data_IF_818915944078
#
_entry.id   IF_818915944078
#
_cell.length_a   1.000
_cell.length_b   1.000
_cell.length_c   1.000
_cell.angle_alpha   90.00
_cell.angle_beta   90.00
_cell.angle_gamma   90.00
#
_symmetry.space_group_name_H-M   'P 1'
#
loop_
_entity.id
_entity.type
_entity.pdbx_description
1 polymer ?
#
# COMPACT_ATOMS: atom_id res chain seq x y z
N UNK A 1 -42.06 -7.29 30.54
CA UNK A 1 -41.57 -6.62 31.58
C UNK A 1 -39.97 -6.16 30.51
N UNK A 2 -40.02 -4.78 31.23
CA UNK A 2 -38.28 -3.91 30.79
C UNK A 2 -38.39 -3.90 29.62
N UNK A 3 -38.89 -2.91 28.67
CA UNK A 3 -38.70 -1.10 28.59
C UNK A 3 -37.58 -1.33 27.71
N UNK A 4 -37.81 -0.30 26.10
CA UNK A 4 -36.56 0.55 25.75
C UNK A 4 -36.34 1.50 26.10
N UNK A 5 -35.35 2.00 25.90
CA UNK A 5 -34.20 3.49 25.95
C UNK A 5 -34.39 4.07 24.91
N UNK A 6 -34.55 4.44 24.16
CA UNK A 6 -34.02 5.47 22.96
C UNK A 6 -33.68 6.53 24.00
N UNK A 7 -32.88 7.07 23.57
CA UNK A 7 -32.24 8.58 24.17
C UNK A 7 -31.94 9.46 23.00
N UNK A 8 -32.43 10.59 22.79
CA UNK A 8 -32.36 11.49 21.67
C UNK A 8 -31.09 12.50 22.15
N UNK A 9 -30.56 12.38 21.35
CA UNK A 9 -29.22 13.61 21.24
C UNK A 9 -29.77 15.29 21.16
N UNK A 10 -30.17 15.80 22.41
CA UNK A 10 -30.75 17.54 21.76
C UNK A 10 -29.43 18.21 21.28
N UNK A 11 -29.05 18.77 20.32
CA UNK A 11 -28.41 19.55 19.40
C UNK A 11 -28.70 20.62 20.10
N UNK A 12 -28.53 21.47 20.88
CA UNK A 12 -28.65 22.84 21.11
C UNK A 12 -28.64 23.79 19.68
N UNK A 13 -29.54 24.22 19.24
CA UNK A 13 -29.18 26.18 18.58
C UNK A 13 -28.83 26.65 19.36
N UNK A 14 -27.98 27.58 19.54
CA UNK A 14 -27.52 28.24 20.16
C UNK A 14 -26.65 29.24 19.76
N UNK A 15 -26.23 29.93 19.30
CA UNK A 15 -25.24 31.39 18.81
C UNK A 15 -24.68 31.40 17.41
N UNK A 16 -25.39 32.06 16.95
CA UNK A 16 -25.17 32.72 15.40
C UNK A 16 -25.84 33.81 15.54
N UNK A 17 -25.98 34.90 16.31
CA UNK A 17 -26.46 36.15 16.29
C UNK A 17 -25.44 37.12 16.92
N UNK A 18 -24.16 37.27 16.89
CA UNK A 18 -23.74 38.31 17.17
C UNK A 18 -22.49 38.57 16.29
N UNK A 19 -22.21 38.95 14.85
CA UNK A 19 -21.48 38.92 14.16
C UNK A 19 -22.08 40.03 12.75
N UNK A 20 -22.31 40.57 12.78
CA UNK A 20 -23.34 41.06 11.37
C UNK A 20 -23.73 42.57 11.95
N UNK A 21 -23.35 43.17 12.76
CA UNK A 21 -23.43 44.33 13.14
C UNK A 21 -22.22 45.24 13.07
N UNK A 22 -20.92 44.60 13.22
CA UNK A 22 -19.65 45.70 13.70
C UNK A 22 -18.87 45.78 12.21
N UNK A 23 -19.67 45.65 10.58
CA UNK A 23 -18.80 45.63 9.16
C UNK A 23 -19.16 47.18 8.90
N UNK A 24 -19.64 48.22 9.43
CA UNK A 24 -20.00 49.56 8.93
C UNK A 24 -18.83 50.88 9.51
N UNK A 25 -17.96 50.18 10.34
CA UNK A 25 -16.94 51.18 10.76
C UNK A 25 -15.77 50.77 10.80
N UNK A 26 -15.19 49.85 9.77
CA UNK A 26 -13.92 50.09 10.61
C UNK A 26 -13.03 50.74 8.99
N UNK A 27 -11.90 51.26 9.10
CA UNK A 27 -10.92 51.61 8.59
C UNK A 27 -9.86 50.60 7.65
N UNK A 28 -9.37 50.77 6.80
CA UNK A 28 -8.68 50.07 5.76
C UNK A 28 -7.21 48.89 6.53
N UNK A 29 -7.02 49.75 7.45
CA UNK A 29 -5.81 49.47 8.92
C UNK A 29 -6.30 48.40 9.62
N UNK A 30 -7.70 47.96 9.53
CA UNK A 30 -8.18 47.20 10.48
C UNK A 30 -8.74 45.82 9.85
N UNK A 31 -8.81 45.56 8.53
CA UNK A 31 -8.94 44.43 8.28
C UNK A 31 -7.72 44.01 7.62
N UNK A 32 -6.59 44.27 7.72
CA UNK A 32 -5.14 43.26 7.74
C UNK A 32 -5.05 42.64 8.70
N UNK A 33 -5.36 43.60 10.41
CA UNK A 33 -5.73 42.69 11.08
C UNK A 33 -6.48 41.74 11.60
N UNK A 34 -7.51 41.74 11.12
CA UNK A 34 -8.59 40.52 10.95
C UNK A 34 -8.58 39.41 10.29
N UNK A 35 -7.86 39.62 8.84
CA UNK A 35 -7.21 38.94 8.46
C UNK A 35 -6.38 38.00 8.69
N UNK A 36 -5.00 38.64 9.42
CA UNK A 36 -4.26 38.09 9.84
C UNK A 36 -4.61 37.04 11.18
N UNK A 37 -5.74 37.63 12.08
CA UNK A 37 -6.17 37.10 13.41
C UNK A 37 -7.05 35.68 12.80
N UNK A 38 -7.70 35.68 11.48
CA UNK A 38 -8.00 34.68 10.71
C UNK A 38 -7.40 33.79 10.48
N UNK A 39 -6.55 33.78 9.66
CA UNK A 39 -5.50 32.97 9.13
C UNK A 39 -4.50 32.70 10.38
N UNK A 40 -4.34 32.46 12.09
CA UNK A 40 -4.40 32.10 13.03
C UNK A 40 -4.82 30.93 12.95
N UNK A 41 -6.59 31.40 13.24
CA UNK A 41 -7.09 29.86 13.18
C UNK A 41 -7.22 28.90 12.32
N UNK A 42 -6.72 27.79 13.02
CA UNK A 42 -7.19 26.46 12.89
C UNK A 42 -5.76 26.13 11.81
N UNK A 43 -4.62 26.41 12.31
CA UNK A 43 -3.17 25.26 11.91
C UNK A 43 -3.57 23.95 13.64
N UNK A 44 -4.54 23.62 13.15
CA UNK A 44 -4.66 22.50 14.42
C UNK A 44 -3.71 21.19 13.44
N UNK A 45 -2.71 21.46 14.36
CA UNK A 45 -1.76 20.54 13.88
C UNK A 45 -2.02 19.36 14.24
N UNK A 46 -2.48 18.70 13.42
CA UNK A 46 -3.00 16.43 14.07
C UNK A 46 -1.52 16.57 14.36
N UNK A 47 -2.05 15.94 15.83
CA UNK A 47 -1.03 15.77 16.70
C UNK A 47 -1.36 13.66 16.84
N UNK A 48 0.02 13.40 16.15
CA UNK A 48 -0.22 12.21 16.28
C UNK A 48 0.58 11.30 17.48
N UNK A 49 -0.33 10.38 18.03
CA UNK A 49 0.81 9.22 18.72
C UNK A 49 1.86 8.81 18.10
N UNK A 50 3.43 9.74 18.57
CA UNK A 50 4.66 8.92 18.42
C UNK A 50 4.80 7.83 18.66
N UNK A 51 4.08 6.89 19.92
CA UNK A 51 4.50 5.34 19.69
C UNK A 51 3.41 4.23 18.98
N UNK A 52 2.46 4.71 18.70
CA UNK A 52 1.28 4.11 18.04
C UNK A 52 1.20 4.25 16.49
N UNK A 53 1.19 5.48 15.94
CA UNK A 53 0.51 5.80 14.84
C UNK A 53 2.01 5.44 13.65
N UNK A 54 1.75 5.73 12.68
CA UNK A 54 2.90 5.38 11.54
C UNK A 54 2.70 5.92 10.61
N UNK A 55 3.95 6.91 9.76
CA UNK A 55 4.05 7.38 8.37
C UNK A 55 3.97 6.68 7.82
N UNK A 56 2.76 6.02 6.96
CA UNK A 56 2.78 5.41 5.25
C UNK A 56 3.32 6.36 4.32
N UNK A 57 4.40 5.80 3.64
CA UNK A 57 5.39 6.10 2.60
C UNK A 57 5.23 5.17 1.22
N UNK A 58 4.90 6.33 0.13
CA UNK A 58 4.69 5.01 -0.95
C UNK A 58 5.60 5.31 -1.99
N UNK A 59 6.47 4.95 -2.98
CA UNK A 59 6.71 5.13 -3.95
C UNK A 59 5.74 4.86 -5.90
N UNK A 60 6.21 6.42 -6.03
CA UNK A 60 5.42 6.12 -7.92
C UNK A 60 6.16 6.88 -9.24
N UNK A 61 5.76 6.37 -10.21
CA UNK A 61 6.82 7.55 -11.37
C UNK A 61 5.93 8.39 -12.02
N UNK A 62 6.63 9.60 -12.15
CA UNK A 62 5.50 10.63 -12.78
C UNK A 62 4.76 10.08 -14.21
N UNK A 63 5.34 9.27 -15.20
CA UNK A 63 4.70 8.47 -16.37
C UNK A 63 4.37 7.55 -16.01
N UNK A 64 3.70 7.29 -14.92
CA UNK A 64 3.13 6.01 -13.80
C UNK A 64 2.09 6.24 -14.66
N UNK A 65 0.81 5.31 -16.06
CA UNK A 65 -0.63 5.25 -16.11
C UNK A 65 -1.27 5.62 -15.33
N UNK A 66 -1.01 4.81 -14.41
CA UNK A 66 -2.34 4.49 -13.35
C UNK A 66 -1.97 5.10 -11.99
N UNK A 67 -1.04 6.36 -11.75
CA UNK A 67 -0.60 6.74 -10.79
C UNK A 67 -1.87 7.00 -10.18
N UNK A 68 -2.27 8.15 -10.49
CA UNK A 68 -3.75 8.63 -9.75
C UNK A 68 -4.42 8.05 -9.66
N UNK A 69 -5.28 6.83 -10.07
CA UNK A 69 -6.18 6.02 -9.79
C UNK A 69 -5.29 5.08 -8.34
N UNK A 70 -4.39 4.31 -8.78
CA UNK A 70 -3.97 3.79 -7.35
C UNK A 70 -3.40 4.38 -6.48
N UNK A 71 -3.09 5.93 -6.25
CA UNK A 71 -2.56 7.14 -4.87
C UNK A 71 -3.96 7.53 -4.57
N UNK A 72 -4.65 7.52 -5.47
CA UNK A 72 -6.50 7.92 -4.54
C UNK A 72 -6.89 6.57 -4.22
N UNK A 73 -7.00 5.45 -4.83
CA UNK A 73 -7.31 3.98 -4.23
C UNK A 73 -6.69 4.03 -2.72
N UNK A 74 -5.21 4.23 -2.51
CA UNK A 74 -4.49 3.84 -1.65
C UNK A 74 -5.26 4.67 -0.52
N UNK A 75 -5.18 5.99 -0.61
CA UNK A 75 -5.70 7.26 -0.16
C UNK A 75 -7.26 7.10 0.57
N UNK A 76 -8.19 6.62 -0.47
CA UNK A 76 -9.31 6.63 0.22
C UNK A 76 -9.72 5.09 1.29
N UNK A 77 -8.74 3.90 0.50
CA UNK A 77 -8.47 2.98 1.58
C UNK A 77 -8.31 3.45 3.07
N UNK A 78 -7.22 4.61 3.06
CA UNK A 78 -7.41 4.71 4.95
C UNK A 78 -8.08 5.26 5.52
N UNK A 79 -8.99 6.40 4.68
CA UNK A 79 -10.02 6.84 5.16
C UNK A 79 -10.99 6.00 5.16
N UNK A 80 -11.77 5.21 4.87
CA UNK A 80 -12.54 4.00 5.17
C UNK A 80 -12.05 2.89 6.47
N UNK A 81 -10.60 2.83 6.45
CA UNK A 81 -10.00 2.31 7.84
C UNK A 81 -9.80 2.96 8.96
N UNK A 82 -10.29 4.63 8.97
CA UNK A 82 -9.81 5.70 10.19
C UNK A 82 -7.66 5.23 10.42
N UNK A 83 -7.24 5.16 9.26
CA UNK A 83 -6.03 5.52 9.87
C UNK A 83 -5.12 6.84 10.61
N UNK A 84 -4.96 6.67 11.37
CA UNK A 84 -4.37 7.81 12.07
C UNK A 84 -2.60 7.66 11.49
N UNK A 85 -2.25 8.93 10.86
CA UNK A 85 -1.00 8.94 10.90
C UNK A 85 -0.78 9.68 9.44
N UNK A 86 0.24 10.49 9.02
CA UNK A 86 0.46 10.79 7.84
C UNK A 86 0.43 9.99 6.30
N UNK A 87 -0.16 10.34 4.97
CA UNK A 87 0.53 9.56 4.46
C UNK A 87 1.58 10.04 3.06
N UNK A 88 2.55 9.59 3.03
CA UNK A 88 3.48 10.64 1.51
C UNK A 88 3.36 9.63 0.30
N UNK A 89 3.50 10.53 -0.72
CA UNK A 89 3.69 9.73 -1.60
C UNK A 89 5.27 10.51 -2.29
N UNK A 90 5.82 9.47 -2.67
CA UNK A 90 7.14 9.78 -3.44
C UNK A 90 6.78 9.82 -5.26
N UNK A 91 7.22 10.90 -5.72
CA UNK A 91 7.06 10.71 -7.30
C UNK A 91 8.46 11.33 -7.87
N UNK A 92 8.77 10.08 -8.36
CA UNK A 92 10.11 10.57 -9.40
C UNK A 92 10.31 10.89 -10.61
N UNK A 93 11.08 11.66 -11.51
CA UNK A 93 10.93 12.18 -12.20
C UNK A 93 10.03 12.90 -13.21
N UNK A 94 9.07 14.11 -11.96
CA UNK A 94 8.58 15.09 -12.58
C UNK A 94 9.24 16.26 -13.42
N UNK A 95 8.42 16.66 -14.58
CA UNK A 95 8.82 18.22 -14.96
C UNK A 95 8.06 19.23 -13.93
N UNK A 96 8.71 20.36 -13.98
CA UNK A 96 7.61 21.24 -13.35
C UNK A 96 6.34 21.37 -13.64
N UNK A 97 6.33 21.47 -14.59
CA UNK A 97 4.86 21.79 -15.27
C UNK A 97 3.63 20.20 -14.87
N UNK A 98 4.11 18.91 -14.73
CA UNK A 98 3.89 18.13 -14.39
C UNK A 98 3.41 17.91 -12.69
N UNK A 99 5.01 18.35 -12.16
CA UNK A 99 4.68 18.66 -10.68
C UNK A 99 3.49 19.46 -10.45
N UNK A 100 3.55 21.24 -10.87
CA UNK A 100 2.01 21.48 -10.88
C UNK A 100 1.07 21.06 -10.84
N UNK A 101 0.48 20.01 -12.47
CA UNK A 101 -0.39 19.75 -12.57
C UNK A 101 -0.95 18.41 -11.06
N UNK A 102 0.09 17.83 -10.85
CA UNK A 102 -0.30 16.59 -9.67
C UNK A 102 -0.71 17.32 -8.06
N UNK A 103 -0.14 18.93 -8.07
CA UNK A 103 0.08 19.45 -7.08
C UNK A 103 -1.66 19.91 -7.02
N UNK A 104 -2.12 20.21 -8.10
CA UNK A 104 -3.42 20.97 -8.53
C UNK A 104 -4.37 19.81 -8.18
N UNK A 105 -3.95 18.33 -7.72
CA UNK A 105 -5.55 16.79 -8.04
C UNK A 105 -6.17 16.93 -6.87
N UNK A 106 -6.68 16.44 -6.70
CA UNK A 106 -7.79 16.54 -5.52
C UNK A 106 -7.08 15.02 -4.67
N UNK A 107 -7.15 16.04 -3.11
CA UNK A 107 -6.42 14.58 -2.29
C UNK A 107 -7.66 13.97 -1.83
N UNK A 108 -7.82 13.24 -0.87
CA UNK A 108 -8.77 12.14 -0.51
C UNK A 108 -8.67 11.90 0.78
N UNK A 109 -7.25 12.09 0.89
CA UNK A 109 -6.85 11.74 2.98
C UNK A 109 -6.53 12.91 3.39
N UNK A 110 -6.97 12.82 4.93
CA UNK A 110 -6.69 14.69 5.23
C UNK A 110 -5.37 15.05 5.48
N UNK A 111 -4.39 14.38 6.08
CA UNK A 111 -2.71 14.29 6.08
C UNK A 111 -1.90 13.80 4.66
N UNK A 112 -2.30 14.34 3.48
CA UNK A 112 -1.78 13.68 2.43
C UNK A 112 -0.33 14.10 1.72
N UNK A 113 0.58 14.39 1.40
CA UNK A 113 2.02 14.71 0.87
C UNK A 113 2.23 14.39 0.15
N UNK A 114 2.90 15.13 -1.00
CA UNK A 114 3.59 14.63 -1.92
C UNK A 114 5.28 15.36 -1.64
N UNK A 115 5.99 14.48 -2.44
CA UNK A 115 7.58 14.15 -1.75
C UNK A 115 7.87 14.43 -3.66
N UNK A 116 8.37 15.53 -4.42
CA UNK A 116 9.05 15.32 -6.02
C UNK A 116 10.18 15.02 -5.80
N UNK A 117 11.37 13.58 -6.48
CA UNK A 117 12.08 13.53 -6.70
C UNK A 117 12.34 13.77 -7.85
N UNK A 118 13.80 13.65 -8.12
CA UNK A 118 14.52 13.47 -9.52
C UNK A 118 14.46 12.36 -9.93
N UNK A 119 14.00 11.96 -11.55
CA UNK A 119 14.42 10.62 -11.86
C UNK A 119 15.64 9.94 -12.03
N UNK A 120 15.37 8.15 -10.99
CA UNK A 120 16.66 7.78 -10.35
C UNK A 120 16.37 6.18 -11.50
N UNK A 121 15.83 6.17 -12.31
CA UNK A 121 15.42 4.91 -13.14
C UNK A 121 16.74 4.96 -13.58
N UNK A 122 17.79 6.16 -14.25
CA UNK A 122 19.06 6.13 -15.25
C UNK A 122 20.21 6.12 -13.69
N UNK A 123 20.88 4.88 -13.82
CA UNK A 123 22.25 4.75 -12.82
C UNK A 123 23.51 4.94 -13.86
N UNK A 124 24.06 6.22 -13.68
CA UNK A 124 25.66 6.41 -14.16
C UNK A 124 26.91 6.30 -13.17
N UNK A 125 27.63 5.82 -13.56
CA UNK A 125 29.03 5.84 -12.79
C UNK A 125 30.39 5.50 -13.97
N UNK A 126 31.38 5.74 -13.52
CA UNK A 126 32.39 5.41 -15.02
C UNK A 126 32.76 4.05 -14.92
N UNK A 127 32.13 3.17 -14.22
CA UNK A 127 32.50 2.10 -14.44
C UNK A 127 30.85 0.84 -14.79
N UNK A 128 29.82 1.59 -14.65
CA UNK A 128 28.80 0.85 -15.06
C UNK A 128 27.30 2.12 -15.00
N UNK A 129 26.56 2.13 -16.42
CA UNK A 129 25.58 2.26 -16.48
C UNK A 129 24.74 1.63 -17.11
N UNK A 130 23.34 1.92 -16.23
CA UNK A 130 22.30 0.77 -16.43
C UNK A 130 20.55 1.48 -16.70
N UNK A 131 19.72 1.23 -17.16
CA UNK A 131 18.75 1.96 -16.41
C UNK A 131 17.59 0.75 -16.10
N UNK A 132 17.47 1.09 -14.79
CA UNK A 132 16.31 -0.04 -14.00
C UNK A 132 15.12 0.82 -13.28
N UNK A 133 13.75 1.01 -13.26
CA UNK A 133 12.74 1.68 -13.07
C UNK A 133 12.86 1.32 -11.61
N UNK A 134 12.71 0.61 -11.09
CA UNK A 134 13.02 0.15 -9.15
C UNK A 134 13.93 0.37 -8.93
N UNK A 135 15.41 1.39 -8.86
CA UNK A 135 15.83 2.53 -8.47
C UNK A 135 15.44 3.54 -8.03
N UNK A 136 14.42 3.98 -8.48
CA UNK A 136 13.26 4.87 -7.90
C UNK A 136 12.67 4.86 -6.37
N UNK A 137 12.48 3.35 -5.95
CA UNK A 137 11.95 3.34 -4.88
C UNK A 137 13.00 3.42 -3.84
N UNK A 138 14.26 2.85 -3.34
CA UNK A 138 15.37 3.28 -2.68
C UNK A 138 15.92 4.72 -2.71
N UNK A 139 15.65 4.86 -3.97
CA UNK A 139 16.77 6.24 -3.78
C UNK A 139 15.92 7.51 -3.87
N UNK A 140 14.09 7.04 -4.15
CA UNK A 140 13.24 7.92 -3.80
C UNK A 140 13.08 7.86 -2.49
N UNK A 141 13.21 6.87 -1.69
CA UNK A 141 13.05 6.84 -0.32
C UNK A 141 14.05 7.27 0.45
N UNK A 142 15.35 7.46 0.07
CA UNK A 142 16.69 8.23 0.53
C UNK A 142 16.37 9.60 0.69
N UNK A 143 15.72 10.65 -0.62
CA UNK A 143 15.76 11.72 -1.05
C UNK A 143 14.58 12.25 -0.21
N UNK A 144 13.37 11.22 0.30
CA UNK A 144 12.83 11.59 1.39
C UNK A 144 12.74 12.00 2.90
N UNK A 145 13.93 10.81 3.16
CA UNK A 145 14.50 10.64 4.65
C UNK A 145 15.17 11.94 4.82
N UNK A 146 16.02 12.80 3.89
CA UNK A 146 16.64 13.39 4.02
C UNK A 146 16.41 14.73 3.77
N UNK A 147 15.47 14.92 2.85
CA UNK A 147 14.95 16.11 1.96
C UNK A 147 13.65 16.51 2.09
N UNK A 148 12.93 15.79 3.02
CA UNK A 148 11.14 16.23 2.82
C UNK A 148 10.97 17.67 4.08
N UNK A 149 9.94 17.82 3.29
CA UNK A 149 9.51 19.54 3.90
C UNK A 149 8.74 19.12 5.46
N UNK A 150 8.17 18.39 5.66
CA UNK A 150 7.98 17.98 7.05
C UNK A 150 8.51 16.49 7.59
N UNK A 151 8.85 17.08 8.09
CA UNK A 151 9.77 16.07 9.29
C UNK A 151 8.60 15.45 10.78
N UNK A 152 8.83 13.93 10.89
CA UNK A 152 8.42 13.70 11.70
C UNK A 152 8.66 12.39 12.92
N UNK A 153 8.58 12.52 13.46
CA UNK A 153 9.54 11.30 14.31
C UNK A 153 8.71 9.96 14.52
N UNK A 154 7.31 9.70 13.83
CA UNK A 154 6.67 8.25 13.69
C UNK A 154 7.82 7.66 13.13
N UNK A 155 7.59 6.38 13.51
CA UNK A 155 7.78 4.91 12.65
C UNK A 155 7.23 4.95 11.20
N UNK A 156 7.99 4.81 10.41
CA UNK A 156 7.72 4.83 8.58
C UNK A 156 7.41 3.17 8.34
N UNK A 157 6.35 3.16 7.90
CA UNK A 157 6.21 1.95 6.92
C UNK A 157 6.14 2.54 5.19
N UNK A 158 7.49 1.70 4.65
CA UNK A 158 7.14 2.05 3.06
C UNK A 158 6.64 1.03 2.84
N UNK A 159 5.40 1.07 1.52
CA UNK A 159 4.77 0.79 0.95
C UNK A 159 4.41 0.62 -0.75
N UNK A 160 3.98 -0.32 -1.55
CA UNK A 160 3.99 -0.04 -2.95
C UNK A 160 2.52 0.75 -2.90
N UNK A 161 2.12 1.27 -3.78
CA UNK A 161 0.80 2.16 -4.63
C UNK A 161 -0.81 0.97 -4.48
N UNK A 162 -0.32 -0.09 -4.78
CA UNK A 162 -1.07 -1.30 -4.74
C UNK A 162 -1.43 -1.55 -3.39
N UNK A 163 -1.95 -1.19 -2.70
CA UNK A 163 -2.30 -1.45 -1.74
C UNK A 163 -3.81 -1.13 -1.28
N UNK A 164 -4.37 -2.27 -0.46
CA UNK A 164 -6.10 -1.98 -0.27
C UNK A 164 -5.98 -2.26 1.37
N UNK A 165 -5.97 -0.98 2.80
CA UNK A 165 -6.33 -1.32 3.68
C UNK A 165 -7.40 -1.55 4.08
N UNK A 166 -7.49 -2.77 5.12
CA UNK A 166 -8.90 -3.14 5.85
C UNK A 166 -8.80 -2.95 7.12
N UNK A 167 -7.86 -2.99 7.79
CA UNK A 167 -7.74 -2.16 8.81
C UNK A 167 -6.70 -1.15 9.44
N UNK A 168 -6.59 0.02 10.06
CA UNK A 168 -5.33 1.12 10.31
C UNK A 168 -4.52 -0.01 10.46
N UNK A 169 -3.12 0.73 10.11
CA UNK A 169 -1.79 0.08 10.32
C UNK A 169 -1.24 0.84 11.62
N UNK A 170 -1.07 0.08 12.87
CA UNK A 170 -0.81 0.77 14.14
C UNK A 170 0.73 0.12 14.54
N UNK A 171 1.29 0.13 15.55
CA UNK A 171 2.71 -0.25 16.30
C UNK A 171 2.68 -0.26 17.44
N UNK A 172 3.37 -1.07 18.26
CA UNK A 172 3.04 -0.66 19.66
C UNK A 172 2.31 -0.72 20.83
N UNK A 173 1.54 -1.19 20.56
CA UNK A 173 -0.04 -1.37 20.96
C UNK A 173 0.12 -2.49 22.08
N UNK A 174 0.73 -3.36 22.33
CA UNK A 174 1.38 -4.78 22.75
C UNK A 174 0.41 -5.85 22.11
N UNK A 175 -0.01 -5.25 20.95
CA UNK A 175 -0.71 -6.86 20.05
C UNK A 175 -0.07 -7.66 20.50
N UNK A 176 -1.08 -9.11 20.57
CA UNK A 176 0.04 -10.21 20.34
C UNK A 176 -0.04 -10.83 19.41
N UNK A 177 0.99 -11.43 18.33
CA UNK A 177 0.87 -11.71 16.79
C UNK A 177 1.35 -13.14 16.56
N UNK A 178 1.21 -14.06 17.41
CA UNK A 178 1.25 -15.29 17.33
C UNK A 178 0.54 -15.92 16.13
N UNK A 179 -0.69 -15.41 16.13
CA UNK A 179 -1.69 -16.20 14.63
C UNK A 179 -1.12 -16.21 13.62
N UNK A 180 -0.07 -14.54 13.50
CA UNK A 180 0.40 -13.87 11.89
C UNK A 180 1.36 -14.57 11.80
N UNK A 181 2.39 -14.98 12.65
CA UNK A 181 3.73 -15.31 12.60
C UNK A 181 3.82 -16.65 12.01
N UNK A 182 5.06 -17.22 11.21
CA UNK A 182 5.71 -18.54 10.79
C UNK A 182 6.18 -18.94 11.75
N UNK A 183 6.10 -19.75 12.35
CA UNK A 183 6.84 -20.61 13.54
C UNK A 183 8.03 -21.23 12.81
N UNK A 184 8.89 -20.61 13.36
CA UNK A 184 10.64 -21.21 13.70
C UNK A 184 11.40 -21.74 14.70
N UNK A 185 12.04 -22.37 14.93
CA UNK A 185 13.14 -22.82 15.76
C UNK A 185 13.61 -21.88 16.72
N UNK A 186 13.71 -20.23 16.27
CA UNK A 186 14.53 -19.20 16.93
C UNK A 186 13.79 -18.40 17.97
N UNK A 187 12.56 -18.41 17.40
CA UNK A 187 11.60 -17.18 18.23
C UNK A 187 10.15 -18.50 18.79
N UNK A 188 9.47 -18.31 19.62
CA UNK A 188 8.69 -18.87 20.43
C UNK A 188 7.09 -17.94 20.16
N UNK A 189 6.53 -18.38 19.32
CA UNK A 189 5.50 -17.75 18.99
C UNK A 189 4.63 -16.34 19.87
N UNK A 190 4.54 -17.02 21.13
CA UNK A 190 3.74 -16.06 22.01
C UNK A 190 4.68 -14.88 22.49
N UNK A 191 6.24 -14.27 21.91
CA UNK A 191 6.79 -13.77 22.59
C UNK A 191 6.76 -12.64 21.31
N UNK A 192 6.27 -12.79 19.77
CA UNK A 192 5.72 -11.83 19.31
C UNK A 192 4.57 -11.07 19.29
N UNK A 193 5.23 -9.74 18.84
CA UNK A 193 4.81 -8.71 19.17
C UNK A 193 4.22 -7.66 18.24
N UNK A 194 3.97 -6.22 17.97
CA UNK A 194 3.56 -5.17 16.81
C UNK A 194 4.88 -4.39 17.54
N UNK A 195 6.09 -4.72 17.98
CA UNK A 195 7.29 -4.04 18.63
C UNK A 195 8.02 -3.08 17.36
N UNK A 196 8.10 -1.98 17.40
CA UNK A 196 9.25 -1.34 16.59
C UNK A 196 9.50 -0.12 17.31
N UNK A 197 10.95 -0.33 17.01
CA UNK A 197 11.77 0.42 17.87
C UNK A 197 13.18 0.39 17.14
N UNK A 198 14.37 1.37 18.04
CA UNK A 198 15.70 0.75 17.21
C UNK A 198 16.06 -0.63 16.90
N UNK A 199 16.57 -0.75 15.46
CA UNK A 199 16.87 -2.23 15.48
C UNK A 199 15.73 -3.32 15.74
N UNK A 200 14.88 -2.68 15.81
CA UNK A 200 13.15 -4.00 15.69
C UNK A 200 12.58 -3.58 14.57
N UNK A 201 12.29 -4.27 13.82
CA UNK A 201 11.07 -3.87 12.67
C UNK A 201 9.81 -4.97 12.66
N UNK A 202 9.31 -4.11 11.62
CA UNK A 202 7.63 -5.48 10.97
C UNK A 202 8.02 -5.52 9.44
N UNK A 203 8.01 -6.76 9.01
CA UNK A 203 7.71 -7.17 7.60
C UNK A 203 6.66 -7.84 7.25
N UNK A 204 5.80 -7.60 6.19
CA UNK A 204 5.10 -8.83 5.58
C UNK A 204 6.65 -10.04 5.01
N UNK A 205 5.90 -11.19 5.64
CA UNK A 205 7.08 -12.25 5.12
C UNK A 205 6.45 -12.47 3.40
N UNK A 206 7.63 -12.26 2.67
CA UNK A 206 7.44 -12.39 1.17
C UNK A 206 8.01 -13.81 0.95
N UNK A 207 8.38 -15.15 1.67
CA UNK A 207 9.02 -15.84 1.04
C UNK A 207 8.61 -16.84 0.05
N UNK A 208 7.08 -16.41 -0.09
CA UNK A 208 6.36 -17.01 -1.11
C UNK A 208 7.08 -16.38 -2.84
N UNK A 209 7.87 -15.41 -2.69
CA UNK A 209 8.18 -14.62 -4.08
C UNK A 209 10.32 -14.63 -3.85
N UNK A 210 10.21 -14.20 -2.90
CA UNK A 210 11.27 -13.85 -3.08
C UNK A 210 12.38 -15.65 -2.33
N UNK A 211 11.88 -16.04 -1.91
CA UNK A 211 12.38 -17.22 -1.38
C UNK A 211 13.41 -16.93 -0.18
N UNK A 212 14.26 -17.32 -0.54
CA UNK A 212 15.94 -17.14 0.22
C UNK A 212 17.06 -16.88 -0.94
N UNK A 213 16.72 -16.06 -1.82
CA UNK A 213 18.17 -15.88 -2.78
C UNK A 213 19.78 -15.99 -2.82
N UNK A 214 19.10 -14.72 -1.91
CA UNK A 214 20.79 -14.31 -1.57
C UNK A 214 21.06 -15.18 -0.41
N UNK A 215 20.49 -15.33 0.78
CA UNK A 215 20.79 -15.87 1.80
C UNK A 215 20.59 -17.70 1.50
N UNK A 216 20.34 -18.27 0.94
CA UNK A 216 20.74 -19.75 0.84
C UNK A 216 21.93 -20.49 1.35
N UNK A 217 22.08 -21.74 1.77
CA UNK A 217 23.13 -22.53 2.32
C UNK A 217 24.03 -22.64 0.66
N UNK A 218 23.29 -22.88 -0.78
CA UNK A 218 23.94 -23.28 -1.94
C UNK A 218 24.37 -22.16 -2.74
N UNK A 219 24.39 -21.16 -2.36
CA UNK A 219 24.79 -20.18 -3.55
C UNK A 219 24.95 -18.45 -3.20
N UNK A 220 25.71 -18.67 -2.00
CA UNK A 220 25.90 -17.40 -1.26
C UNK A 220 27.29 -16.47 -2.29
N UNK A 221 27.17 -16.78 -3.64
CA UNK A 221 27.68 -15.47 -4.72
C UNK A 221 27.52 -14.42 -4.45
N UNK A 222 26.24 -13.79 -4.91
CA UNK A 222 25.43 -12.96 -5.38
C UNK A 222 25.68 -11.83 -4.00
N UNK A 223 25.46 -12.89 -2.88
CA UNK A 223 25.29 -12.16 -1.63
C UNK A 223 26.75 -11.67 -1.04
N UNK A 224 27.67 -12.24 -1.34
CA UNK A 224 29.46 -12.04 -1.47
C UNK A 224 30.16 -10.54 -1.55
N UNK A 225 29.26 -10.81 -3.20
CA UNK A 225 29.42 -10.01 -4.07
C UNK A 225 29.46 -8.69 -3.63
N UNK A 226 27.99 -8.23 -3.06
CA UNK A 226 27.20 -7.37 -2.75
C UNK A 226 27.63 -6.75 -1.50
N UNK A 227 27.52 -7.70 -0.47
CA UNK A 227 27.94 -7.34 0.93
C UNK A 227 29.82 -7.17 0.43
N UNK A 228 30.66 -7.78 0.12
CA UNK A 228 31.90 -7.87 0.50
C UNK A 228 32.06 -8.22 1.82
N UNK A 229 32.90 -7.33 2.46
CA UNK A 229 33.09 -7.57 4.08
C UNK A 229 32.00 -6.98 4.69
N UNK A 230 31.20 -6.54 4.33
CA UNK A 230 30.48 -5.51 5.36
C UNK A 230 29.67 -6.53 6.59
N UNK A 231 29.08 -6.36 7.24
CA UNK A 231 28.12 -7.37 8.41
C UNK A 231 27.28 -8.40 7.49
N UNK A 232 26.29 -7.54 6.61
CA UNK A 232 25.10 -8.56 5.60
C UNK A 232 25.91 -10.19 4.93
N UNK A 233 27.24 -10.02 4.98
CA UNK A 233 28.29 -11.16 4.37
C UNK A 233 27.77 -12.35 5.20
N UNK A 234 27.94 -11.81 7.15
CA UNK A 234 28.38 -12.95 7.70
C UNK A 234 27.30 -13.46 8.55
N UNK A 235 26.30 -13.23 7.82
CA UNK A 235 24.68 -13.57 8.33
C UNK A 235 24.67 -15.28 8.25
N UNK A 236 24.34 -15.89 9.21
CA UNK A 236 23.65 -17.29 8.63
C UNK A 236 22.22 -17.05 7.79
N UNK A 237 22.22 -18.47 7.90
CA UNK A 237 20.78 -18.85 6.84
C UNK A 237 19.41 -18.58 7.64
N UNK A 238 19.54 -19.64 8.81
CA UNK A 238 19.12 -19.38 9.94
C UNK A 238 18.24 -17.99 9.99
N UNK A 239 19.17 -16.94 10.54
CA UNK A 239 19.18 -15.39 11.20
C UNK A 239 18.75 -14.87 9.81
N UNK A 240 19.38 -14.72 8.83
CA UNK A 240 18.69 -14.51 7.46
C UNK A 240 17.12 -14.88 7.38
N UNK A 241 16.80 -16.12 7.30
CA UNK A 241 15.30 -16.59 7.36
C UNK A 241 13.91 -15.96 8.43
N UNK A 242 14.87 -15.83 9.34
CA UNK A 242 14.30 -15.32 10.75
C UNK A 242 14.11 -13.86 10.59
N UNK A 243 15.38 -13.19 10.04
CA UNK A 243 14.61 -11.37 10.66
C UNK A 243 15.36 -10.68 9.73
N UNK A 244 15.74 -10.96 7.98
CA UNK A 244 16.12 -10.30 6.97
C UNK A 244 15.91 -10.33 5.89
N UNK A 245 15.62 -11.60 5.24
CA UNK A 245 15.08 -12.04 4.13
C UNK A 245 13.75 -13.54 4.26
N UNK A 246 12.95 -13.26 3.62
CA UNK A 246 12.25 -12.75 2.89
C UNK A 246 11.50 -11.64 3.38
N UNK A 247 12.00 -10.57 3.52
CA UNK A 247 11.15 -9.02 3.83
C UNK A 247 10.12 -8.52 2.53
N UNK A 248 9.40 -8.35 2.58
CA UNK A 248 8.41 -7.29 1.88
C UNK A 248 7.41 -6.09 2.68
N UNK A 249 6.92 -5.66 1.51
CA UNK A 249 6.54 -4.43 1.96
C UNK A 249 4.85 -4.99 2.89
N UNK A 250 4.60 -4.13 3.92
CA UNK A 250 5.21 -3.13 4.58
C UNK A 250 6.74 -3.39 4.94
N UNK A 251 7.31 -2.40 4.62
CA UNK A 251 8.51 -2.17 5.94
C UNK A 251 8.23 -1.22 6.66
N UNK A 252 8.43 -2.18 8.09
CA UNK A 252 8.05 -0.83 9.11
C UNK A 252 9.20 -0.80 10.17
N UNK A 253 9.80 0.42 10.20
CA UNK A 253 10.74 0.38 10.94
C UNK A 253 11.16 1.92 11.69
N UNK A 254 11.85 2.19 12.34
CA UNK A 254 12.08 3.59 12.92
C UNK A 254 12.41 4.54 12.13
N UNK A 255 12.20 6.25 11.76
CA UNK A 255 12.79 6.49 11.41
C UNK A 255 14.32 6.72 11.16
N UNK A 256 15.02 6.86 12.70
CA UNK A 256 16.61 5.98 12.85
C UNK A 256 16.53 5.54 11.74
N UNK A 257 16.55 3.77 12.05
CA UNK A 257 16.63 3.21 11.46
C UNK A 257 16.22 3.38 9.79
N UNK A 258 15.85 3.62 9.18
CA UNK A 258 15.97 3.92 8.08
C UNK A 258 16.75 4.92 7.49
N UNK A 259 17.35 5.74 8.13
CA UNK A 259 18.57 6.66 8.01
C UNK A 259 19.54 5.49 8.07
N UNK A 260 20.09 4.84 8.17
CA UNK A 260 20.85 3.87 8.39
C UNK A 260 20.87 3.12 7.25
N UNK A 261 20.10 2.73 7.11
CA UNK A 261 19.20 1.13 6.14
C UNK A 261 19.20 1.83 4.94
N UNK A 262 18.70 2.59 4.62
CA UNK A 262 18.57 3.48 3.27
C UNK A 262 19.52 3.56 2.59
N UNK A 263 21.10 4.18 3.09
CA UNK A 263 22.18 4.45 2.15
C UNK A 263 22.50 2.99 1.45
N UNK A 264 22.54 1.52 2.03
CA UNK A 264 23.18 0.59 1.81
C UNK A 264 21.83 0.17 1.17
N UNK A 265 20.93 0.06 1.29
CA UNK A 265 20.01 0.06 0.57
C UNK A 265 20.50 0.25 -1.28
N UNK A 266 20.38 1.71 -0.90
CA UNK A 266 20.92 2.49 -2.18
C UNK A 266 21.85 1.71 -3.05
N UNK A 267 22.79 1.57 -2.01
CA UNK A 267 24.32 0.96 -2.88
C UNK A 267 24.41 -0.57 -2.73
N UNK A 268 23.49 -1.21 -2.11
CA UNK A 268 23.35 -2.93 -2.63
C UNK A 268 22.26 -3.00 -3.79
N UNK A 269 21.37 -2.40 -3.48
CA UNK A 269 20.51 -2.82 -5.10
C UNK A 269 21.09 -2.17 -6.45
N UNK A 270 22.17 -1.06 -6.40
CA UNK A 270 23.48 -0.84 -7.51
C UNK A 270 24.39 -2.17 -7.73
N UNK A 271 25.05 -2.39 -6.69
CA UNK A 271 25.52 -3.59 -6.83
C UNK A 271 25.33 -4.45 -7.02
N UNK A 272 23.84 -5.56 -6.78
CA UNK A 272 23.48 -6.48 -7.01
C UNK A 272 22.83 -6.23 -8.88
N UNK A 273 22.72 -5.41 -9.26
CA UNK A 273 22.46 -5.29 -10.42
C UNK A 273 23.48 -5.21 -11.36
N UNK A 274 24.50 -4.88 -11.15
CA UNK A 274 26.12 -4.72 -11.81
C UNK A 274 26.58 -6.12 -11.48
N UNK A 275 25.90 -7.60 -10.79
CA UNK A 275 26.13 -8.84 -10.35
C UNK A 275 25.37 -9.34 -11.28
N UNK A 276 23.63 -9.18 -11.32
CA UNK A 276 22.89 -9.93 -11.80
C UNK A 276 22.23 -9.15 -12.25
N UNK A 277 22.63 -8.36 -13.63
CA UNK A 277 21.59 -7.70 -14.53
C UNK A 277 20.15 -7.82 -14.97
N UNK A 278 19.34 -9.38 -15.38
CA UNK A 278 18.61 -10.11 -15.18
C UNK A 278 17.71 -10.52 -14.44
N UNK A 279 18.04 -10.02 -13.15
CA UNK A 279 17.09 -10.42 -12.11
C UNK A 279 16.26 -8.88 -12.04
N UNK A 280 14.85 -9.44 -11.73
CA UNK A 280 13.85 -8.17 -11.62
C UNK A 280 13.82 -7.46 -10.74
N UNK A 281 14.10 -8.11 -9.42
CA UNK A 281 13.36 -8.14 -7.64
C UNK A 281 14.77 -7.52 -7.07
N UNK A 282 16.22 -7.25 -7.90
CA UNK A 282 17.40 -6.81 -7.01
C UNK A 282 16.85 -5.84 -5.84
N UNK A 283 16.36 -5.00 -5.81
CA UNK A 283 15.79 -4.36 -4.69
C UNK A 283 15.54 -4.57 -3.34
N UNK A 284 14.89 -6.04 -3.84
CA UNK A 284 14.31 -6.77 -2.63
C UNK A 284 14.98 -7.28 -2.11
N UNK A 285 15.93 -8.05 -2.62
CA UNK A 285 17.07 -8.66 -1.92
C UNK A 285 17.83 -7.85 -1.47
N UNK A 286 18.34 -6.69 -2.02
CA UNK A 286 19.33 -5.53 -1.47
C UNK A 286 18.42 -5.06 -0.38
N UNK A 287 17.57 -4.59 -0.44
CA UNK A 287 16.69 -4.65 1.40
C UNK A 287 17.15 -5.92 2.29
N UNK A 288 16.71 -6.84 2.15
CA UNK A 288 17.80 -7.77 2.77
C UNK A 288 18.28 -7.65 3.40
N UNK A 289 19.39 -7.05 2.52
CA UNK A 289 20.62 -7.36 3.05
C UNK A 289 21.34 -6.08 3.83
N UNK A 290 20.54 -4.79 3.04
CA UNK A 290 20.68 -3.73 4.16
C UNK A 290 20.16 -3.55 5.51
N UNK A 291 19.44 -4.08 5.92
CA UNK A 291 18.94 -4.40 7.25
C UNK A 291 19.76 -5.36 7.84
N UNK A 292 19.93 -6.31 7.24
CA UNK A 292 21.18 -7.44 8.02
C UNK A 292 22.55 -6.78 8.19
N UNK A 293 22.80 -5.72 7.24
CA UNK A 293 24.04 -5.05 7.16
C UNK A 293 24.07 -3.99 8.63
N UNK A 294 22.79 -3.53 8.80
CA UNK A 294 21.89 -2.49 9.79
C UNK A 294 22.29 -2.89 11.12
N UNK A 295 21.81 -4.56 11.30
CA UNK A 295 21.50 -5.28 12.35
C UNK A 295 20.02 -5.02 12.71
N UNK A 296 19.19 -4.07 11.96
CA UNK A 296 17.77 -4.04 11.53
C UNK A 296 16.85 -5.21 12.06
N UNK A 297 16.16 -6.11 13.32
CA UNK A 297 15.94 -7.36 12.99
C UNK A 297 14.40 -7.10 12.51
N UNK A 298 13.74 -7.97 11.72
CA UNK A 298 12.36 -7.75 11.35
C UNK A 298 11.59 -9.02 12.15
N UNK A 299 10.48 -8.60 12.61
CA UNK A 299 9.38 -9.58 12.52
C UNK A 299 8.96 -10.07 11.35
N UNK A 300 8.84 -11.09 10.71
CA UNK A 300 8.20 -11.51 9.76
C UNK A 300 6.95 -12.08 9.97
N UNK A 301 5.89 -11.53 9.22
CA UNK A 301 4.36 -10.99 9.36
C UNK A 301 3.98 -11.70 8.20
N UNK A 302 3.00 -12.52 8.55
CA UNK A 302 1.64 -13.22 7.07
C UNK A 302 0.82 -12.27 6.64
N UNK A 303 0.50 -11.46 7.97
CA UNK A 303 -1.42 -10.23 7.75
C UNK A 303 -0.80 -9.34 7.09
N UNK A 304 0.40 -8.70 7.57
CA UNK A 304 0.45 -6.91 6.98
C UNK A 304 0.38 -6.66 5.52
N UNK A 305 0.73 -7.46 4.44
CA UNK A 305 0.33 -7.51 3.29
C UNK A 305 0.38 -8.62 2.46
N UNK A 306 -0.48 -9.74 3.00
CA UNK A 306 -0.11 -10.19 1.60
C UNK A 306 -1.00 -10.45 0.19
N UNK A 307 -0.07 -11.25 -0.87
CA UNK A 307 -0.62 -11.05 -1.94
C UNK A 307 -0.75 -12.15 -2.76
N UNK A 308 -0.35 -13.03 -2.82
CA UNK A 308 -0.64 -14.88 -3.24
C UNK A 308 -1.31 -15.51 -2.18
N UNK A 309 -2.65 -15.46 -2.65
CA UNK A 309 -3.85 -17.03 -2.02
C UNK A 309 -3.00 -18.25 -2.05
N UNK A 310 -2.44 -18.72 -2.88
CA UNK A 310 -1.51 -19.80 -3.33
C UNK A 310 -0.91 -20.44 -1.80
N UNK A 311 -0.47 -19.40 -1.33
CA UNK A 311 0.77 -19.31 -0.39
C UNK A 311 0.30 -19.46 1.15
N UNK A 312 -0.74 -20.45 1.71
CA UNK A 312 -1.56 -20.20 2.90
C UNK A 312 -0.56 -20.42 3.98
N UNK A 313 0.82 -20.88 3.85
CA UNK A 313 1.54 -21.49 5.16
C UNK A 313 2.92 -20.13 4.85
N UNK A 314 2.98 -19.11 4.13
CA UNK A 314 3.91 -17.80 4.54
C UNK A 314 3.04 -16.60 4.22
N UNK A 315 1.63 -16.98 4.11
CA UNK A 315 0.74 -15.64 3.89
C UNK A 315 -0.74 -15.77 4.83
N UNK A 316 -1.68 -15.42 5.35
CA UNK A 316 -2.42 -15.02 6.20
C UNK A 316 -3.88 -15.00 5.02
N UNK A 317 -3.65 -16.17 4.67
CA UNK A 317 -5.16 -16.70 4.10
C UNK A 317 -6.16 -16.99 4.56
N UNK A 318 -6.14 -17.38 6.11
CA UNK A 318 -7.48 -17.69 6.74
C UNK A 318 -8.26 -16.74 7.60
N UNK A 319 -8.95 -16.04 6.43
CA UNK A 319 -9.85 -14.78 7.05
C UNK A 319 -11.18 -15.32 6.62
N UNK A 320 -11.41 -16.12 5.55
CA UNK A 320 -12.89 -16.19 4.61
C UNK A 320 -13.67 -17.21 5.20
N UNK A 321 -14.65 -17.22 5.77
CA UNK A 321 -15.66 -18.13 6.56
C UNK A 321 -16.16 -19.38 5.36
N UNK A 322 -16.75 -20.06 5.60
CA UNK A 322 -17.37 -20.90 5.09
C UNK A 322 -18.53 -21.12 4.36
N UNK A 323 -19.24 -19.93 5.63
CA UNK A 323 -20.55 -19.45 5.28
C UNK A 323 -20.72 -18.00 4.83
N UNK A 324 -19.54 -16.98 4.32
CA UNK A 324 -19.75 -16.21 3.82
C UNK A 324 -20.13 -15.59 2.94
N UNK A 325 -21.52 -14.44 2.43
CA UNK A 325 -21.93 -14.10 1.34
C UNK A 325 -21.14 -14.25 0.28
N UNK A 326 -21.88 -14.71 -0.92
CA UNK A 326 -21.20 -14.36 -2.40
C UNK A 326 -20.60 -13.26 -2.70
N UNK A 327 -19.34 -12.61 -2.26
CA UNK A 327 -18.44 -10.96 -2.66
C UNK A 327 -18.81 -11.27 -4.25
N UNK A 328 -19.35 -11.80 -5.20
CA UNK A 328 -19.59 -11.22 -6.49
C UNK A 328 -20.90 -11.33 -6.72
N UNK A 329 -22.27 -11.18 -5.66
CA UNK A 329 -23.89 -11.19 -5.42
C UNK A 329 -24.03 -9.65 -5.87
N UNK A 330 -24.18 -9.21 -4.97
CA UNK A 330 -23.97 -7.87 -4.82
C UNK A 330 -23.20 -6.56 -5.62
N UNK A 331 -23.81 -6.21 -6.30
CA UNK A 331 -22.38 -5.46 -7.39
C UNK A 331 -21.87 -4.09 -6.85
N UNK A 332 -22.23 -3.72 -5.31
CA UNK A 332 -22.18 -2.36 -4.87
C UNK A 332 -21.11 -2.56 -3.86
N UNK A 333 -21.87 -3.17 -2.64
CA UNK A 333 -21.08 -3.55 -1.37
C UNK A 333 -20.14 -4.33 -1.48
N UNK A 334 -18.76 -4.17 -0.89
CA UNK A 334 -17.25 -5.32 -0.53
C UNK A 334 -17.73 -6.30 0.74
N UNK A 335 -18.08 -7.27 0.72
CA UNK A 335 -18.30 -8.46 2.02
C UNK A 335 -16.90 -8.66 2.17
N UNK A 336 -17.18 -7.92 3.65
CA UNK A 336 -15.49 -8.02 4.37
C UNK A 336 -15.53 -9.50 5.30
N UNK A 337 -14.39 -9.72 5.36
CA UNK A 337 -14.03 -11.06 6.19
C UNK A 337 -14.27 -10.71 8.04
N UNK A 338 -14.54 -11.67 9.04
CA UNK A 338 -14.27 -11.27 10.46
C UNK A 338 -13.11 -10.38 10.48
N UNK A 339 -12.32 -10.86 10.44
CA UNK A 339 -10.44 -11.10 10.49
C UNK A 339 -9.60 -10.93 9.32
N UNK A 340 -9.95 -9.80 8.24
CA UNK A 340 -9.19 -9.43 7.71
C UNK A 340 -7.89 -9.20 7.97
N UNK A 341 -6.81 -9.51 7.19
CA UNK A 341 -5.08 -8.66 7.05
C UNK A 341 -5.10 -6.89 7.27
N UNK A 342 -4.24 -6.58 7.50
CA UNK A 342 -4.21 -5.03 7.63
C UNK A 342 -4.48 -4.21 6.48
N UNK A 343 -3.76 -4.92 5.14
CA UNK A 343 -3.98 -4.59 3.38
C UNK A 343 -3.74 -6.17 2.99
N UNK A 344 -4.43 -5.66 1.47
CA UNK A 344 -3.73 -6.73 0.55
C UNK A 344 -3.02 -6.06 0.03
N UNK A 345 -1.75 -6.33 -0.27
CA UNK A 345 -0.92 -5.97 -1.65
C UNK A 345 -1.11 -6.53 -2.91
N UNK A 346 -2.25 -5.87 -3.80
CA UNK A 346 -2.99 -6.45 -5.00
C UNK A 346 -2.15 -6.72 -6.14
N UNK A 347 -0.91 -7.78 -6.40
CA UNK A 347 0.00 -7.26 -7.09
C UNK A 347 0.16 -8.44 -8.10
N UNK A 348 -0.60 -9.13 -7.64
CA UNK A 348 -1.11 -10.73 -8.59
C UNK A 348 -2.46 -10.63 -9.75
N UNK A 349 -2.68 -11.81 -10.18
CA UNK A 349 -3.82 -11.83 -11.16
C UNK A 349 -4.93 -12.84 -10.15
N UNK A 350 -5.92 -11.88 -9.82
CA UNK A 350 -7.27 -12.61 -9.10
C UNK A 350 -8.36 -13.03 -9.77
N UNK A 351 -8.79 -14.09 -10.37
CA UNK A 351 -10.12 -14.89 -10.35
C UNK A 351 -10.03 -16.35 -10.34
N UNK A 352 -11.35 -16.88 -10.82
CA UNK A 352 -11.59 -18.13 -10.91
C UNK A 352 -10.65 -18.81 -11.88
N UNK A 353 -10.01 -18.86 -12.99
CA UNK A 353 -9.59 -19.57 -13.68
C UNK A 353 -7.82 -19.61 -13.34
N UNK A 354 -7.11 -21.29 -13.69
CA UNK A 354 -6.03 -20.82 -13.53
C UNK A 354 -5.02 -20.70 -14.45
N UNK A 355 -5.68 -20.39 -15.61
CA UNK A 355 -4.37 -19.74 -16.53
C UNK A 355 -4.58 -18.08 -16.60
N UNK A 356 -3.74 -17.38 -16.47
CA UNK A 356 -3.61 -15.97 -16.08
C UNK A 356 -4.15 -15.51 -17.39
N UNK A 357 -4.22 -16.01 -18.46
CA UNK A 357 -4.92 -15.54 -19.90
C UNK A 357 -6.11 -16.42 -19.99
N UNK A 358 -7.30 -16.38 -19.18
CA UNK A 358 -8.13 -16.98 -19.32
C UNK A 358 -9.79 -16.71 -18.32
N UNK A 359 -10.63 -16.71 -18.84
CA UNK A 359 -12.21 -16.01 -17.84
C UNK A 359 -12.00 -14.64 -16.91
N UNK A 360 -12.28 -14.10 -16.24
CA UNK A 360 -12.07 -12.96 -15.51
C UNK A 360 -11.38 -12.91 -14.57
N UNK A 361 -10.37 -11.84 -14.89
CA UNK A 361 -9.31 -11.74 -13.86
C UNK A 361 -9.16 -10.51 -13.57
N UNK A 362 -8.68 -10.05 -12.28
CA UNK A 362 -8.57 -8.36 -11.73
C UNK A 362 -6.90 -8.89 -11.88
N UNK A 363 -5.95 -7.14 -12.63
CA UNK A 363 -4.78 -7.03 -12.22
C UNK A 363 -4.59 -5.60 -12.96
N UNK A 364 -3.82 -5.23 -11.68
CA UNK A 364 -3.38 -3.91 -12.18
C UNK A 364 -3.15 -2.97 -12.90
N UNK A 365 -2.25 -4.09 -14.03
CA UNK A 365 -1.68 -3.40 -15.14
C UNK A 365 -2.97 -3.46 -16.74
N UNK A 366 -3.81 -4.56 -16.03
CA UNK A 366 -4.80 -4.19 -17.13
C UNK A 366 -5.72 -3.26 -17.10
N UNK A 367 -6.10 -2.32 -16.10
CA UNK A 367 -6.80 -1.44 -15.85
C UNK A 367 -6.30 -0.43 -16.97
N UNK A 368 -7.09 0.08 -18.17
CA UNK A 368 -7.54 0.74 -19.04
C UNK A 368 -6.62 2.38 -18.67
N UNK A 369 -5.95 3.08 -19.36
CA UNK A 369 -5.39 4.25 -19.00
C UNK A 369 -6.08 5.09 -19.20
N UNK A 370 -7.37 5.04 -19.35
CA UNK A 370 -8.32 6.19 -19.73
C UNK A 370 -9.73 5.96 -18.80
N UNK A 371 -9.12 5.43 -18.00
CA UNK A 371 -10.42 4.82 -16.89
C UNK A 371 -11.23 6.27 -16.41
N UNK A 372 -10.01 7.62 -15.98
CA UNK A 372 -10.70 8.33 -14.99
C UNK A 372 -11.27 9.09 -15.84
N UNK A 373 -11.43 8.94 -17.18
CA UNK A 373 -11.80 10.23 -18.61
C UNK A 373 -13.83 9.72 -18.09
N UNK A 374 -14.30 11.12 -18.13
CA UNK A 374 -16.01 11.32 -17.53
C UNK A 374 -16.78 10.23 -18.26
N UNK A 375 -16.13 10.60 -20.06
CA UNK A 375 -17.34 9.03 -20.28
C UNK A 375 -16.84 7.32 -20.57
N UNK A 376 -15.45 7.32 -19.74
CA UNK A 376 -15.46 6.26 -19.41
C UNK A 376 -15.72 5.35 -18.38
N UNK A 377 -16.23 4.11 -18.47
CA UNK A 377 -17.50 3.23 -17.71
C UNK A 377 -16.42 2.79 -16.73
N UNK A 378 -17.51 2.24 -15.71
CA UNK A 378 -17.07 1.82 -14.60
C UNK A 378 -16.36 0.46 -14.91
N UNK A 379 -15.73 -0.76 -14.28
CA UNK A 379 -15.56 -1.87 -13.73
C UNK A 379 -16.90 -2.68 -13.45
N UNK A 380 -16.82 -3.57 -14.79
CA UNK A 380 -18.09 -4.76 -14.35
C UNK A 380 -17.59 -5.37 -13.80
N UNK A 381 -18.44 -6.34 -12.62
CA UNK A 381 -17.90 -7.71 -12.24
C UNK A 381 -18.23 -8.72 -12.70
N UNK A 382 -16.88 -9.67 -12.42
CA UNK A 382 -17.48 -10.85 -13.24
C UNK A 382 -18.96 -11.58 -12.19
N UNK A 383 -19.62 -12.98 -13.04
CA UNK A 383 -20.45 -13.66 -13.10
C UNK A 383 -20.80 -14.14 -11.68
N UNK A 384 -21.63 -13.65 -10.39
CA UNK A 384 -21.97 -14.43 -9.40
C UNK A 384 -21.48 -15.86 -9.39
N UNK A 385 -21.96 -16.39 -10.51
CA UNK A 385 -21.51 -18.07 -10.67
C UNK A 385 -19.81 -18.11 -9.94
N UNK A 386 -19.11 -17.54 -10.69
CA UNK A 386 -17.75 -18.23 -9.90
C UNK A 386 -17.24 -17.90 -8.83
N UNK A 387 -18.04 -17.88 -7.88
CA UNK A 387 -17.79 -18.38 -6.49
C UNK A 387 -18.24 -19.45 -6.13
N UNK A 388 -19.75 -19.21 -6.65
CA UNK A 388 -20.35 -20.90 -6.60
C UNK A 388 -19.43 -22.11 -7.53
N UNK A 389 -18.79 -22.05 -8.30
CA UNK A 389 -18.71 -23.29 -8.98
C UNK A 389 -16.84 -23.43 -8.40
N UNK A 390 -16.55 -22.71 -7.73
CA UNK A 390 -15.38 -23.46 -6.29
C UNK A 390 -15.45 -24.65 -6.42
N UNK A 391 -16.63 -24.34 -5.66
CA UNK A 391 -16.85 -25.72 -5.01
C UNK A 391 -17.01 -27.03 -5.56
N UNK A 392 -17.11 -26.56 -6.78
CA UNK A 392 -17.94 -27.75 -8.11
C UNK A 392 -16.39 -27.74 -8.49
N UNK A 393 -15.50 -27.07 -9.41
CA UNK A 393 -14.55 -27.06 -10.21
C UNK A 393 -13.10 -27.76 -8.96
N UNK A 394 -13.51 -27.62 -7.92
CA UNK A 394 -12.33 -28.08 -7.14
C UNK A 394 -12.62 -28.54 -5.76
N UNK A 395 -13.55 -29.73 -6.33
CA UNK A 395 -14.56 -30.83 -5.28
C UNK A 395 -13.04 -31.68 -4.48
N UNK A 396 -12.57 -32.14 -5.01
CA UNK A 396 -11.69 -32.79 -5.14
C UNK A 396 -10.13 -32.54 -3.95
N UNK A 397 -10.18 -31.19 -4.17
CA UNK A 397 -8.83 -30.18 -3.94
C UNK A 397 -8.93 -29.38 -2.98
N UNK A 398 -9.43 -29.48 -1.39
CA UNK A 398 -9.61 -28.34 -0.52
C UNK A 398 -8.57 -27.40 0.42
N UNK A 399 -7.37 -27.81 -0.59
CA UNK A 399 -6.45 -26.82 -0.47
C UNK A 399 -6.54 -25.63 -1.41
N UNK A 400 -6.67 -26.72 -2.88
CA UNK A 400 -7.11 -25.50 -4.10
C UNK A 400 -8.31 -24.71 -3.89
N UNK A 401 -9.73 -25.27 -3.53
CA UNK A 401 -10.66 -24.62 -3.11
C UNK A 401 -10.89 -23.69 -2.06
N UNK A 402 -9.54 -23.47 -1.42
CA UNK A 402 -9.41 -22.40 -0.05
C UNK A 402 -8.85 -21.10 -0.52
N UNK A 403 -7.64 -21.79 -1.55
CA UNK A 403 -6.85 -20.48 -2.19
C UNK A 403 -7.86 -20.17 -3.19
N UNK A 404 -8.96 -20.71 -3.79
CA UNK A 404 -9.58 -19.86 -4.83
C UNK A 404 -10.40 -19.11 -4.47
N UNK A 405 -11.23 -19.75 -3.34
CA UNK A 405 -12.49 -18.60 -2.67
C UNK A 405 -11.91 -17.12 -1.88
N UNK A 406 -10.59 -16.93 -1.70
CA UNK A 406 -9.84 -15.47 -1.48
C UNK A 406 -9.27 -14.76 -2.38
N UNK A 407 -9.02 -15.71 -3.68
CA UNK A 407 -8.69 -15.54 -5.27
C UNK A 407 -10.13 -14.23 -5.63
N UNK A 408 -11.33 -15.08 -5.81
CA UNK A 408 -12.47 -14.83 -6.03
C UNK A 408 -13.20 -13.72 -5.31
N UNK A 409 -13.54 -13.81 -3.59
CA UNK A 409 -12.96 -12.78 -3.02
C UNK A 409 -12.17 -11.52 -3.51
N UNK A 410 -10.95 -11.63 -3.37
CA UNK A 410 -10.42 -10.70 -4.21
C UNK A 410 -10.57 -9.65 -5.50
N UNK A 411 -10.88 -10.79 -6.23
CA UNK A 411 -11.29 -9.99 -7.93
C UNK A 411 -12.54 -9.18 -7.73
N UNK A 412 -13.82 -9.76 -7.03
CA UNK A 412 -14.97 -9.13 -6.76
C UNK A 412 -14.43 -8.03 -6.16
N UNK A 413 -14.21 -8.00 -4.59
CA UNK A 413 -13.47 -6.47 -3.67
C UNK A 413 -12.99 -5.69 -4.55
N UNK A 414 -11.78 -5.58 -5.25
CA UNK A 414 -11.04 -5.03 -6.04
C UNK A 414 -11.58 -3.95 -7.13
N UNK A 415 -12.75 -4.93 -7.72
CA UNK A 415 -13.47 -4.35 -8.68
C UNK A 415 -14.39 -3.20 -7.73
N UNK A 416 -15.21 -4.01 -6.93
CA UNK A 416 -16.17 -3.24 -6.17
C UNK A 416 -15.33 -1.79 -5.54
N UNK A 417 -14.44 -1.98 -4.93
CA UNK A 417 -13.69 -0.95 -4.40
C UNK A 417 -13.12 0.24 -5.73
N UNK A 418 -12.70 -0.46 -7.03
CA UNK A 418 -11.96 0.08 -7.76
C UNK A 418 -13.75 1.27 -8.11
N UNK A 419 -14.22 0.36 -8.21
CA UNK A 419 -16.17 1.53 -8.93
C UNK A 419 -16.27 2.17 -7.63
N UNK A 420 -15.98 2.54 -6.44
CA UNK A 420 -15.91 3.42 -5.39
C UNK A 420 -15.09 4.39 -5.52
N UNK A 421 -13.74 4.14 -6.01
CA UNK A 421 -12.77 5.12 -5.86
C UNK A 421 -12.93 5.68 -7.35
N UNK A 422 -13.27 5.09 -8.76
CA UNK A 422 -13.88 5.70 -9.84
C UNK A 422 -15.31 6.52 -10.08
N UNK A 423 -15.79 6.50 -8.85
CA UNK A 423 -17.30 7.10 -8.43
C UNK A 423 -16.88 8.29 -7.46
N UNK A 424 -15.83 8.53 -7.16
CA UNK A 424 -15.72 9.19 -6.06
C UNK A 424 -14.74 10.50 -6.73
N UNK A 425 -13.55 9.88 -7.50
CA UNK A 425 -12.72 10.65 -8.18
C UNK A 425 -13.65 11.44 -9.17
N UNK A 426 -14.25 10.98 -10.18
CA UNK A 426 -15.45 11.82 -11.13
C UNK A 426 -16.13 12.25 -11.09
N UNK A 427 -17.17 12.18 -9.76
CA UNK A 427 -17.87 12.67 -9.34
C UNK A 427 -17.12 14.16 -8.80
N UNK A 428 -15.95 14.60 -8.67
CA UNK A 428 -15.14 15.69 -8.47
C UNK A 428 -14.78 16.10 -9.86
N UNK A 429 -14.34 15.73 -10.73
CA UNK A 429 -13.44 15.81 -11.83
C UNK A 429 -14.19 15.85 -13.48
N UNK A 430 -15.93 15.41 -12.83
CA UNK A 430 -16.35 15.21 -14.38
C UNK A 430 -17.74 16.43 -13.70
N UNK A 431 -17.67 17.86 -14.01
CA UNK A 431 -18.67 18.95 -14.20
C UNK A 431 -20.02 18.65 -14.34
N UNK A 432 -20.09 17.71 -15.84
CA UNK A 432 -21.13 17.86 -16.43
C UNK A 432 -21.93 16.40 -16.10
N UNK A 433 -20.85 15.78 -15.11
CA UNK A 433 -21.83 14.51 -14.75
C UNK A 433 -20.63 13.61 -15.58
N UNK A 434 -20.76 11.56 -15.22
CA UNK A 434 -20.00 10.72 -15.65
C UNK A 434 -20.75 9.60 -15.79
N UNK A 435 -20.09 8.67 -16.93
CA UNK A 435 -20.54 7.37 -17.52
C UNK A 435 -20.29 6.39 -15.93
N UNK A 436 -21.64 6.36 -14.97
CA UNK A 436 -21.65 5.28 -13.93
C UNK A 436 -22.22 3.68 -14.18
N UNK A 437 -22.09 3.68 -15.49
CA UNK A 437 -21.82 1.98 -16.29
C UNK A 437 -21.02 1.44 -16.33
N UNK A 438 -21.71 -0.30 -15.42
CA UNK A 438 -20.51 -0.99 -15.00
C UNK A 438 -20.13 -1.79 -16.37
N UNK A 439 -19.03 -1.32 -17.33
CA UNK A 439 -19.31 -2.02 -18.42
C UNK A 439 -17.57 -2.99 -18.91
N UNK A 440 -16.72 -2.17 -17.94
CA UNK A 440 -15.05 -2.65 -18.20
C UNK A 440 -15.39 -3.85 -17.85
N UNK A 441 -15.24 -5.07 -18.07
CA UNK A 441 -14.89 -6.37 -18.05
C UNK A 441 -13.26 -6.32 -18.29
N UNK A 442 -12.95 -6.58 -17.13
CA UNK A 442 -11.50 -7.63 -16.79
C UNK A 442 -11.50 -9.15 -16.82
N UNK A 443 -11.21 -9.34 -18.14
CA UNK A 443 -11.11 -10.29 -18.88
C UNK A 443 -9.77 -10.75 -19.22
N UNK A 444 -9.42 -11.72 -18.98
CA UNK A 444 -7.88 -12.04 -19.18
C UNK A 444 -6.91 -11.86 -20.20
N UNK A 445 -7.00 -12.23 -20.87
CA UNK A 445 -6.75 -11.67 -22.77
C UNK A 445 -7.36 -10.51 -22.95
N UNK A 446 -8.75 -10.60 -23.24
CA UNK A 446 -9.55 -9.63 -23.82
C UNK A 446 -10.10 -8.37 -22.90
N UNK A 447 -9.16 -8.04 -21.58
CA UNK A 447 -9.54 -6.68 -21.30
C UNK A 447 -9.30 -5.44 -22.71
N UNK A 448 -10.08 -4.48 -22.18
CA UNK A 448 -10.61 -3.46 -22.71
C UNK A 448 -8.93 -3.09 -23.07
N UNK A 449 -8.40 -2.28 -24.08
CA UNK A 449 -7.47 -1.20 -23.90
C UNK A 449 -7.77 0.21 -23.78
N UNK A 450 -9.25 0.13 -23.49
CA UNK A 450 -10.64 1.90 -23.43
C UNK A 450 -11.00 1.37 -22.63
N UNK A 451 -11.43 2.37 -21.98
CA UNK A 451 -12.59 2.13 -21.19
C UNK A 451 -14.02 3.06 -21.56
N UNK A 452 -13.82 3.48 -22.68
CA UNK A 452 -14.61 4.57 -23.34
C UNK A 452 -15.71 2.95 -23.87
N UNK A 453 -17.46 3.67 -23.64
CA UNK A 453 -18.29 2.83 -24.79
C UNK A 453 -17.94 2.29 -25.89
N UNK A 454 -18.12 0.82 -26.32
CA UNK A 454 -17.91 0.12 -27.82
C UNK A 454 -18.91 0.47 -28.03
N UNK A 455 -19.15 0.62 -29.54
CA UNK A 455 -20.54 0.67 -30.37
C UNK A 455 -21.37 -0.45 -30.06
#
# INVERSE_FOLDING_TARGET
>A
MVAPMESPMRCSATSIAALASVLLLSTPTNMKAIVAATATAINNEISYDLQTNVHLVFSTGCDQKRRQFLSASLQLSLVRVHHAGPLTEIISGCSPVAQAEIEAQRKYYPDFRLHFTKNYAKYESPTFTETYNAYNKPFGLRDFLHHSAKKDNLAVAFIDADYMLFKPLVVNTGAKWAKYYQNTTMRRAEDITDTVENGVALAQNMKAFLGGRWYNDFNRTILNLVCGTKPCANVSSADAFEYFEPTGTPYIQTRHDWLHVVEDYCNFTVKGRQVSKDDWMIEMYAYGAAVANNNVRHTLLQHLGPATPEFLNTEYWNFIEEDMPNPCADPFHVVLPADPPVGIHYAMYYGLPDTIDEGYMYYKYRIPSDILDCDSQLFKLPPASEWTQIDVLYKDNPKKRQWKRHTVWLQCTLIKYGNEVLRTMKAHTCPDGFNSHQGVVMHAKDTPRTALPTP
#
